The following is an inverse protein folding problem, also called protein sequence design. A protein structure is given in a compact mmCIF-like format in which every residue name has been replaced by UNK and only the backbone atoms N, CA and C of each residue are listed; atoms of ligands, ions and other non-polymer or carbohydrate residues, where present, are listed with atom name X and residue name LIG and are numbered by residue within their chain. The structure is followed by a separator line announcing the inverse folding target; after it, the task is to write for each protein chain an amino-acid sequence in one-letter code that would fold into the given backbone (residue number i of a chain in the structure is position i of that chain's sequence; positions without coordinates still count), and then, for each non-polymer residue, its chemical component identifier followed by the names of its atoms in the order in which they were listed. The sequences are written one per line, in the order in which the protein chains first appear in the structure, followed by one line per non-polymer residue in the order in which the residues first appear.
data_IF_842241968214
#
_entry.id   IF_842241968214
#
_cell.length_a   1.000
_cell.length_b   1.000
_cell.length_c   1.000
_cell.angle_alpha   90.00
_cell.angle_beta   90.00
_cell.angle_gamma   90.00
#
_symmetry.space_group_name_H-M   'P 1'
#
loop_
_entity.id
_entity.type
_entity.pdbx_description
1 polymer ?
#
# COMPACT_ATOMS: atom_id res chain seq x y z
N UNK A 1 -14.47 -13.92 -11.60
CA UNK A 1 -13.26 -13.32 -11.06
C UNK A 1 -12.65 -12.18 -11.98
N UNK A 2 -12.78 -11.14 -12.03
CA UNK A 2 -12.31 -9.64 -12.98
C UNK A 2 -10.92 -9.78 -12.97
N UNK A 3 -10.23 -10.70 -13.96
CA UNK A 3 -9.18 -10.22 -14.41
C UNK A 3 -8.79 -9.19 -15.35
N UNK A 4 -8.57 -8.15 -15.32
CA UNK A 4 -8.03 -6.94 -16.31
C UNK A 4 -6.68 -7.42 -16.28
N UNK A 5 -6.41 -7.75 -18.04
CA UNK A 5 -4.92 -8.01 -18.52
C UNK A 5 -4.39 -7.13 -18.40
N UNK A 6 -2.47 -7.72 -18.10
CA UNK A 6 -1.74 -6.87 -17.87
C UNK A 6 -1.75 -5.28 -18.92
N UNK A 7 -1.88 -6.01 -20.11
CA UNK A 7 -1.68 -5.20 -21.40
C UNK A 7 -2.59 -3.76 -21.38
N UNK A 8 -3.89 -3.82 -20.96
CA UNK A 8 -4.90 -3.32 -20.96
C UNK A 8 -4.75 -2.48 -19.60
N UNK A 9 -4.00 -2.73 -18.30
CA UNK A 9 -3.60 -1.83 -17.56
C UNK A 9 -2.50 -0.86 -17.21
N UNK A 10 -1.60 -1.31 -18.35
CA UNK A 10 -0.88 -0.32 -19.16
C UNK A 10 -1.02 0.55 -20.03
N UNK A 11 -1.96 -0.06 -21.37
CA UNK A 11 -2.38 1.34 -22.09
C UNK A 11 -3.41 2.18 -21.37
N UNK A 12 -4.01 1.60 -20.34
CA UNK A 12 -5.17 2.60 -19.67
C UNK A 12 -4.32 3.70 -19.08
N UNK A 13 -3.37 3.09 -18.27
CA UNK A 13 -2.42 4.07 -17.55
C UNK A 13 -1.34 4.83 -18.38
N UNK A 14 -1.08 4.59 -19.34
CA UNK A 14 -0.35 5.28 -20.78
C UNK A 14 -0.89 6.28 -21.11
N UNK A 15 -2.51 6.35 -21.09
CA UNK A 15 -3.31 7.28 -21.30
C UNK A 15 -3.93 8.44 -20.58
N UNK A 16 -3.44 7.82 -19.30
CA UNK A 16 -3.71 9.22 -17.94
C UNK A 16 -2.41 10.07 -18.19
N UNK A 17 -2.86 11.37 -17.63
CA UNK A 17 -2.06 12.43 -17.71
C UNK A 17 -0.99 11.94 -16.41
N UNK A 18 -0.29 12.49 -15.66
CA UNK A 18 0.62 12.63 -14.72
C UNK A 18 -0.31 12.87 -13.83
N UNK A 19 -0.94 13.81 -13.69
CA UNK A 19 -1.60 14.17 -12.76
C UNK A 19 -3.27 13.26 -12.15
N UNK A 20 -3.31 13.03 -12.91
CA UNK A 20 -4.65 11.52 -13.09
C UNK A 20 -4.21 10.47 -12.57
N UNK A 21 -2.57 10.24 -12.67
CA UNK A 21 -1.91 9.15 -12.07
C UNK A 21 -1.86 9.11 -10.94
N UNK A 22 -1.21 10.61 -10.36
CA UNK A 22 -1.17 10.89 -9.20
C UNK A 22 -2.48 10.59 -8.31
N UNK A 23 -3.81 10.99 -8.89
CA UNK A 23 -4.92 11.05 -8.10
C UNK A 23 -5.67 9.83 -7.68
N UNK A 24 -5.49 8.94 -9.07
CA UNK A 24 -5.40 7.71 -8.67
C UNK A 24 -4.53 6.65 -7.55
N UNK A 25 -3.13 7.31 -7.77
CA UNK A 25 -2.52 6.99 -6.76
C UNK A 25 -2.91 7.09 -5.01
N UNK A 26 -3.82 8.29 -4.82
CA UNK A 26 -3.92 8.64 -3.46
C UNK A 26 -5.47 8.20 -2.76
N UNK A 27 -5.68 7.85 -4.01
CA UNK A 27 -7.63 7.22 -4.19
C UNK A 27 -7.17 5.76 -3.43
N UNK A 28 -6.18 5.09 -4.12
CA UNK A 28 -5.64 3.92 -3.97
C UNK A 28 -4.80 3.61 -2.46
N UNK A 29 -4.38 4.75 -2.22
CA UNK A 29 -3.44 4.65 -1.09
C UNK A 29 -5.04 4.55 0.42
N UNK A 30 -5.86 5.64 -0.33
CA UNK A 30 -6.80 5.77 1.01
C UNK A 30 -7.84 4.74 1.22
N UNK A 31 -8.17 3.88 -0.26
CA UNK A 31 -8.78 2.73 0.08
C UNK A 31 -8.55 1.32 0.78
N UNK A 32 -7.22 1.53 0.29
CA UNK A 32 -6.54 0.69 0.81
C UNK A 32 -5.47 0.39 2.70
N UNK A 33 -5.99 2.23 2.85
CA UNK A 33 -5.94 2.15 4.46
C UNK A 33 -6.59 1.71 5.01
N UNK A 34 -8.10 2.07 4.61
CA UNK A 34 -9.55 1.99 5.34
C UNK A 34 -9.92 0.28 5.52
N UNK A 35 -9.12 -0.01 4.51
CA UNK A 35 -9.25 -2.21 4.35
C UNK A 35 -8.30 -2.20 5.29
N UNK A 36 -7.18 -1.61 5.41
CA UNK A 36 -6.49 -2.88 6.36
C UNK A 36 -6.71 -2.55 7.74
N UNK A 37 -7.05 -4.17 7.89
CA UNK A 37 -6.79 -4.20 9.66
C UNK A 37 -5.87 -3.56 10.31
N UNK A 38 -6.34 -3.50 11.80
CA UNK A 38 -5.39 -2.95 12.87
C UNK A 38 -4.84 -4.50 13.18
N UNK A 39 -3.55 -4.81 13.21
CA UNK A 39 -3.29 -6.02 13.57
C UNK A 39 -2.84 -6.11 15.30
N UNK A 40 -3.97 -5.96 15.69
CA UNK A 40 -4.25 -6.42 17.10
C UNK A 40 -4.25 -7.38 17.64
N UNK A 41 -4.98 -9.05 16.89
CA UNK A 41 -5.28 -10.07 17.42
C UNK A 41 -4.99 -10.96 15.66
N UNK A 42 -5.05 -12.20 16.72
CA UNK A 42 -4.54 -13.06 15.67
C UNK A 42 -5.22 -13.86 14.44
N UNK A 43 -6.45 -13.26 14.64
CA UNK A 43 -7.70 -13.21 13.29
C UNK A 43 -7.06 -11.99 12.51
N UNK A 44 -7.09 -10.85 12.49
CA UNK A 44 -6.50 -10.15 12.08
C UNK A 44 -5.35 -10.08 11.06
N UNK A 45 -4.24 -11.03 11.09
CA UNK A 45 -3.31 -11.67 10.49
C UNK A 45 -3.71 -12.51 9.16
N UNK A 46 -4.62 -13.14 9.45
CA UNK A 46 -5.10 -13.58 7.79
C UNK A 46 -5.59 -12.78 7.10
N UNK A 47 -6.44 -11.24 7.39
CA UNK A 47 -6.88 -10.22 6.69
C UNK A 47 -5.66 -9.36 6.40
N UNK A 48 -5.07 -9.07 7.15
CA UNK A 48 -4.15 -8.25 6.76
C UNK A 48 -2.82 -9.54 5.48
N UNK A 49 -2.91 -10.40 5.67
CA UNK A 49 -2.16 -10.92 4.45
C UNK A 49 -2.65 -11.14 3.47
N UNK A 50 -3.85 -10.93 2.83
CA UNK A 50 -4.56 -10.84 2.14
C UNK A 50 -4.48 -9.62 0.92
N UNK A 51 -4.06 -8.33 2.04
CA UNK A 51 -4.02 -6.90 1.74
C UNK A 51 -2.29 -6.72 1.83
N UNK A 52 -1.65 -7.60 2.35
CA UNK A 52 -0.49 -6.87 2.65
C UNK A 52 0.48 -6.89 0.97
N UNK A 53 0.31 -7.43 0.35
CA UNK A 53 0.72 -7.07 -1.43
C UNK A 53 0.17 -6.08 -1.82
N UNK A 54 -1.18 -5.63 -1.62
CA UNK A 54 -1.63 -4.28 -2.07
C UNK A 54 -0.73 -3.12 -1.63
N UNK A 55 -0.84 -3.19 0.06
CA UNK A 55 0.02 -2.55 0.63
C UNK A 55 1.12 -2.04 0.33
N UNK A 56 2.11 -3.22 0.06
CA UNK A 56 3.43 -3.29 -0.91
C UNK A 56 3.26 -2.22 -2.16
N UNK A 57 2.19 -2.34 -2.57
CA UNK A 57 1.99 -1.93 -4.10
C UNK A 57 1.75 -0.06 -3.49
N UNK A 58 1.04 0.21 -2.68
CA UNK A 58 0.77 1.31 -2.36
C UNK A 58 2.29 2.14 -1.83
N UNK A 59 3.09 1.46 -0.92
CA UNK A 59 4.52 2.31 -0.73
C UNK A 59 5.48 2.50 -2.03
N UNK A 60 5.38 2.03 -3.11
CA UNK A 60 6.03 2.13 -4.34
C UNK A 60 5.17 3.44 -4.72
N UNK A 61 3.75 3.32 -5.14
CA UNK A 61 3.54 4.40 -5.08
C UNK A 61 3.92 5.85 -4.88
N UNK A 62 3.79 5.48 -2.97
CA UNK A 62 3.76 6.79 -2.63
C UNK A 62 5.54 6.94 -3.02
N UNK A 63 6.00 6.47 -3.21
CA UNK A 63 7.99 6.51 -3.37
C UNK A 63 7.87 7.49 -4.70
N UNK A 64 7.36 7.04 -5.77
CA UNK A 64 6.59 7.32 -7.03
C UNK A 64 6.62 8.93 -7.59
N UNK A 65 5.14 9.25 -6.28
CA UNK A 65 4.71 10.88 -6.12
C UNK A 65 5.35 11.82 -5.39
N UNK A 66 6.09 11.04 -4.62
CA UNK A 66 6.36 11.84 -2.84
C UNK A 66 5.57 12.28 -2.10
N UNK A 67 4.21 11.46 -2.08
CA UNK A 67 3.29 11.55 -1.24
C UNK A 67 3.37 11.37 0.13
N UNK A 68 3.09 12.81 0.89
CA UNK A 68 3.04 12.53 2.35
C UNK A 68 1.64 13.01 2.84
N UNK A 69 0.57 11.99 3.20
CA UNK A 69 -0.59 12.70 3.89
C UNK A 69 -0.76 11.48 5.37
N UNK A 70 -1.62 11.83 5.87
CA UNK A 70 -1.77 11.17 6.97
C UNK A 70 -2.24 9.55 6.99
N UNK A 71 -2.91 9.23 5.97
CA UNK A 71 -3.19 7.80 5.56
C UNK A 71 -2.34 6.92 4.99
N UNK A 72 -1.11 7.60 4.07
CA UNK A 72 -0.19 6.76 3.75
C UNK A 72 0.74 6.56 4.70
N UNK A 73 1.10 7.53 6.03
CA UNK A 73 1.60 7.48 7.20
C UNK A 73 1.17 6.12 7.91
N UNK A 74 -0.40 6.28 8.14
CA UNK A 74 -0.92 5.07 8.68
C UNK A 74 -1.31 3.96 8.14
N UNK A 75 -0.82 3.60 7.21
CA UNK A 75 -0.85 2.43 5.94
C UNK A 75 0.71 1.58 5.54
N UNK A 76 1.81 2.92 5.78
CA UNK A 76 2.99 2.14 6.24
C UNK A 76 3.49 1.65 7.41
N UNK A 77 2.75 2.04 8.44
CA UNK A 77 2.74 1.54 9.77
C UNK A 77 1.81 0.51 10.26
N UNK A 78 1.11 0.73 10.01
CA UNK A 78 0.42 -0.82 9.79
C UNK A 78 1.01 -2.17 8.78
N UNK A 79 1.16 -1.80 7.78
CA UNK A 79 2.08 -2.75 7.16
C UNK A 79 3.82 -2.94 7.72
N UNK A 80 4.31 -2.32 8.04
CA UNK A 80 5.80 -1.81 9.46
C UNK A 80 4.94 -3.67 9.87
N UNK A 81 3.97 -3.37 11.29
CA UNK A 81 3.06 -4.06 12.00
C UNK A 81 3.25 -5.68 11.66
N UNK A 82 2.09 -5.40 10.32
CA UNK A 82 2.02 -6.65 9.82
C UNK A 82 3.03 -7.45 9.53
N UNK A 83 4.28 -6.85 8.60
CA UNK A 83 5.55 -7.50 8.43
C UNK A 83 6.37 -7.99 9.71
N UNK A 84 6.24 -7.42 10.43
CA UNK A 84 6.64 -7.32 11.74
C UNK A 84 6.30 -8.78 12.65
N UNK A 85 4.88 -9.00 13.06
CA UNK A 85 4.35 -10.33 13.43
C UNK A 85 4.41 -11.23 12.42
N UNK A 86 4.74 -11.41 11.45
CA UNK A 86 5.09 -12.36 10.32
C UNK A 86 6.84 -13.17 10.45
N UNK A 87 7.55 -12.34 11.18
CA UNK A 87 9.28 -12.24 11.78
C UNK A 87 9.99 -11.71 10.26
N UNK A 88 9.45 -10.99 9.30
CA UNK A 88 9.35 -10.04 8.19
C UNK A 88 10.63 -8.64 8.80
N UNK A 89 11.11 -8.93 9.56
CA UNK A 89 12.14 -7.54 10.43
C UNK A 89 12.60 -6.77 9.22
N UNK A 90 13.87 -6.89 8.48
CA UNK A 90 14.20 -6.51 7.24
C UNK A 90 12.98 -5.18 6.40
N UNK A 91 12.10 -6.29 5.94
CA UNK A 91 10.65 -5.47 5.32
C UNK A 91 9.93 -4.45 6.48
N UNK A 92 9.90 -4.49 7.81
CA UNK A 92 9.41 -3.97 8.66
C UNK A 92 10.21 -2.68 8.92
N UNK A 93 11.12 -3.01 8.86
CA UNK A 93 11.99 -1.97 9.33
C UNK A 93 12.21 -0.92 8.33
N UNK A 94 12.46 -1.14 6.82
CA UNK A 94 12.33 -0.73 5.81
C UNK A 94 11.09 0.44 5.24
N UNK A 95 9.45 0.07 6.27
CA UNK A 95 8.32 0.53 6.21
C UNK A 95 8.65 1.68 7.51
N UNK A 96 8.95 1.45 8.63
CA UNK A 96 9.38 2.23 9.43
C UNK A 96 10.04 3.49 9.10
N UNK A 97 11.41 3.26 8.54
CA UNK A 97 12.19 3.97 7.87
C UNK A 97 11.80 5.11 7.22
N UNK A 98 10.75 4.77 6.02
CA UNK A 98 9.73 5.57 4.96
C UNK A 98 8.64 6.25 5.88
N UNK A 99 8.32 5.90 7.26
CA UNK A 99 7.59 6.76 8.03
C UNK A 99 8.13 8.24 8.92
N UNK A 100 9.54 7.95 9.18
CA UNK A 100 10.61 8.79 9.81
C UNK A 100 11.08 9.71 9.06
N UNK A 101 11.28 9.57 7.49
CA UNK A 101 11.33 10.85 6.61
C UNK A 101 10.19 11.74 6.14
#
# INVERSE_FOLDING_TARGET
MLYVHQLVQTVLKDRMSQQEQQTWAERVIRAVNTAFPEVQAKESWQQSARILPHALVCLSLQEQWNMTFSEAVHLLSQTGNALWARGQYQQAEACYKRVLK
#
